data_IF_039686284567
#
_entry.id   IF_039686284567
#
_cell.length_a   1.000
_cell.length_b   1.000
_cell.length_c   1.000
_cell.angle_alpha   90.00
_cell.angle_beta   90.00
_cell.angle_gamma   90.00
#
_symmetry.space_group_name_H-M   'P 1'
#
loop_
_entity.id
_entity.type
_entity.pdbx_description
1 polymer ?
#
# COMPACT_ATOMS: atom_id res chain seq x y z
N UNK A 1 -5.66 -10.90 -28.57
CA UNK A 1 -5.14 -12.10 -27.93
C UNK A 1 -3.73 -13.17 -28.27
N UNK A 2 -2.02 -12.46 -27.94
CA UNK A 2 -1.43 -13.35 -28.80
C UNK A 2 -1.45 -14.54 -27.78
N UNK A 3 -1.22 -15.89 -28.70
CA UNK A 3 -1.51 -17.59 -27.52
C UNK A 3 -0.41 -16.98 -26.72
N UNK A 4 -0.90 -17.33 -25.74
CA UNK A 4 -0.04 -17.87 -23.89
C UNK A 4 0.87 -18.37 -24.87
N UNK A 5 2.30 -18.24 -24.57
CA UNK A 5 3.65 -19.29 -24.51
C UNK A 5 2.96 -20.03 -23.88
N UNK A 6 3.10 -21.50 -23.70
CA UNK A 6 2.04 -22.57 -22.58
C UNK A 6 3.09 -22.33 -21.47
N UNK A 7 4.20 -22.24 -21.50
CA UNK A 7 5.78 -22.49 -20.79
C UNK A 7 5.56 -20.91 -19.72
N UNK A 8 5.02 -19.65 -19.87
CA UNK A 8 4.92 -18.47 -19.59
C UNK A 8 3.99 -18.92 -18.06
N UNK A 9 2.67 -19.53 -18.44
CA UNK A 9 1.48 -19.60 -17.80
C UNK A 9 1.93 -20.71 -16.74
N UNK A 10 2.64 -21.56 -17.19
CA UNK A 10 3.01 -22.70 -16.15
C UNK A 10 3.93 -21.90 -15.14
N UNK A 11 5.28 -21.03 -15.30
CA UNK A 11 5.67 -20.81 -14.27
C UNK A 11 4.68 -19.67 -12.96
N UNK A 12 4.21 -18.45 -13.94
CA UNK A 12 2.73 -17.81 -12.85
C UNK A 12 2.30 -18.97 -12.12
N UNK A 13 1.56 -20.09 -12.54
CA UNK A 13 1.20 -20.73 -11.80
C UNK A 13 2.09 -21.23 -10.66
N UNK A 14 3.26 -21.83 -10.68
CA UNK A 14 3.84 -22.73 -10.06
C UNK A 14 4.45 -21.43 -9.10
N UNK A 15 4.51 -20.06 -9.52
CA UNK A 15 4.75 -19.46 -8.43
C UNK A 15 3.81 -18.60 -7.92
N UNK A 16 2.55 -18.53 -8.26
CA UNK A 16 1.46 -18.40 -6.98
C UNK A 16 1.14 -19.47 -6.23
N UNK A 17 1.13 -20.43 -6.64
CA UNK A 17 0.14 -21.99 -6.19
C UNK A 17 1.45 -22.08 -4.75
N UNK A 18 2.65 -21.58 -5.14
CA UNK A 18 3.08 -22.01 -3.36
C UNK A 18 3.82 -20.41 -3.01
N UNK A 19 3.56 -19.62 -3.57
CA UNK A 19 3.81 -18.42 -3.11
C UNK A 19 3.03 -17.47 -2.54
N UNK A 20 2.19 -17.63 -2.72
CA UNK A 20 0.74 -16.75 -2.22
C UNK A 20 0.54 -16.53 -0.56
N UNK A 21 0.91 -17.77 -0.16
CA UNK A 21 1.04 -17.14 1.56
C UNK A 21 1.76 -16.53 2.34
N UNK A 22 3.72 -16.20 1.54
CA UNK A 22 4.51 -15.13 1.69
C UNK A 22 3.79 -13.93 1.29
N UNK A 23 3.44 -14.08 0.10
CA UNK A 23 2.53 -12.75 -0.33
C UNK A 23 1.43 -12.18 0.10
N UNK A 24 0.47 -13.09 1.25
CA UNK A 24 -0.55 -12.80 2.02
C UNK A 24 0.55 -12.26 3.61
N UNK A 25 1.45 -12.88 3.82
CA UNK A 25 2.24 -12.38 5.31
C UNK A 25 3.32 -11.64 5.28
N UNK A 26 3.27 -10.37 3.37
CA UNK A 26 3.42 -9.14 3.48
C UNK A 26 3.13 -8.38 3.61
N UNK A 27 1.37 -8.70 2.77
CA UNK A 27 0.97 -7.64 1.93
C UNK A 27 -0.06 -6.92 3.75
N UNK A 28 -0.70 -8.35 4.61
CA UNK A 28 -1.41 -8.05 5.53
C UNK A 28 -0.70 -7.15 6.39
N UNK A 29 0.16 -7.78 7.08
CA UNK A 29 1.06 -6.40 8.04
C UNK A 29 1.46 -5.17 7.38
N UNK A 30 2.04 -5.22 5.96
CA UNK A 30 2.03 -3.78 5.44
C UNK A 30 1.19 -3.08 5.42
N UNK A 31 0.02 -3.40 5.16
CA UNK A 31 -1.08 -2.59 5.05
C UNK A 31 -1.68 -1.87 6.78
N UNK A 32 -1.53 -2.60 7.38
CA UNK A 32 -1.86 -2.53 8.91
C UNK A 32 -0.73 -1.28 9.88
N UNK A 33 0.46 -1.46 8.79
CA UNK A 33 1.36 -0.95 8.89
C UNK A 33 0.97 1.15 8.79
N UNK A 34 0.42 0.63 7.20
CA UNK A 34 0.06 1.81 6.17
C UNK A 34 -0.76 2.53 7.71
N UNK A 35 -2.19 1.63 7.73
CA UNK A 35 -3.42 2.45 8.34
C UNK A 35 -2.84 2.87 9.53
N UNK A 36 -2.03 2.20 10.33
CA UNK A 36 -1.69 2.74 11.83
C UNK A 36 -0.85 3.96 11.68
N UNK A 37 -0.23 3.88 10.84
CA UNK A 37 1.16 5.24 10.53
C UNK A 37 0.42 6.18 10.17
N UNK A 38 -0.51 5.91 9.09
CA UNK A 38 -0.99 7.40 8.94
C UNK A 38 -2.29 8.04 9.39
N UNK A 39 -1.96 7.64 10.94
CA UNK A 39 -2.67 7.92 11.97
C UNK A 39 -1.83 9.08 12.61
N UNK A 40 -0.97 9.07 12.62
CA UNK A 40 0.00 10.09 13.45
C UNK A 40 -0.21 11.45 13.02
N UNK A 41 0.56 12.50 13.68
CA UNK A 41 0.60 13.52 12.99
C UNK A 41 1.87 14.32 12.03
N UNK A 42 2.99 13.46 12.82
CA UNK A 42 4.13 13.73 13.02
C UNK A 42 4.26 13.25 11.01
N UNK A 43 5.21 13.99 9.97
CA UNK A 43 5.26 13.18 9.03
C UNK A 43 6.42 12.17 8.76
N UNK A 44 7.57 12.53 9.57
CA UNK A 44 8.91 11.42 10.14
C UNK A 44 7.97 9.87 9.88
N UNK A 45 7.58 10.30 11.06
CA UNK A 45 6.57 8.87 12.06
C UNK A 45 5.58 8.02 10.65
N UNK A 46 5.27 8.85 10.07
CA UNK A 46 4.23 8.65 8.93
C UNK A 46 5.03 7.71 7.36
N UNK A 47 6.12 8.51 7.26
CA UNK A 47 7.12 7.76 6.13
C UNK A 47 8.00 7.16 7.12
N UNK A 48 8.10 6.76 8.16
CA UNK A 48 9.08 5.27 8.43
C UNK A 48 7.76 3.92 8.35
N UNK A 49 7.09 4.43 9.36
CA UNK A 49 5.86 3.23 8.68
C UNK A 49 5.54 3.06 7.30
N UNK A 50 5.68 4.17 6.74
CA UNK A 50 5.67 3.74 4.62
C UNK A 50 6.87 3.04 4.48
N UNK A 51 8.02 3.37 5.15
CA UNK A 51 9.28 2.65 4.34
C UNK A 51 9.04 0.91 5.38
N UNK A 52 8.69 0.40 6.26
CA UNK A 52 8.42 -0.72 6.83
C UNK A 52 7.72 -1.41 6.13
N UNK A 53 6.61 -0.84 5.97
CA UNK A 53 5.18 -1.35 5.28
C UNK A 53 5.99 -1.68 3.56
N UNK A 54 6.35 -0.55 2.91
CA UNK A 54 7.57 -1.30 2.04
C UNK A 54 8.49 -2.45 2.11
N UNK A 55 9.36 -2.54 2.86
CA UNK A 55 10.17 -3.30 3.21
C UNK A 55 9.29 -5.04 3.75
N UNK A 56 8.32 -4.89 4.53
CA UNK A 56 7.53 -5.95 4.67
C UNK A 56 6.67 -6.38 3.29
N UNK A 57 6.08 -6.00 2.69
CA UNK A 57 5.86 -6.05 1.26
C UNK A 57 6.49 -6.93 0.25
N UNK A 58 7.51 -6.31 0.38
CA UNK A 58 8.40 -6.59 -0.57
C UNK A 58 9.66 -7.84 0.04
N UNK A 59 9.86 -8.62 1.37
CA UNK A 59 10.42 -8.91 2.07
C UNK A 59 9.07 -10.30 1.74
N UNK A 60 7.77 -10.14 1.57
CA UNK A 60 7.05 -11.05 1.54
C UNK A 60 6.84 -11.21 0.09
N UNK A 61 7.15 -10.93 -1.00
CA UNK A 61 6.87 -11.08 -2.25
C UNK A 61 8.98 -11.83 -2.40
N UNK A 62 9.52 -11.12 -2.09
CA UNK A 62 10.63 -11.92 -2.25
C UNK A 62 10.89 -13.43 -1.70
N UNK A 63 10.41 -13.69 -0.93
CA UNK A 63 10.18 -14.82 -0.04
C UNK A 63 9.43 -15.59 -0.79
N UNK A 64 8.05 -15.54 -1.44
CA UNK A 64 7.55 -16.01 -2.53
C UNK A 64 7.69 -16.71 -3.68
N UNK A 65 8.22 -15.67 -4.01
CA UNK A 65 8.99 -15.99 -5.58
C UNK A 65 10.20 -16.89 -5.06
N UNK A 66 10.99 -16.68 -4.47
CA UNK A 66 12.21 -17.87 -3.81
C UNK A 66 11.56 -18.98 -3.29
N UNK A 67 10.54 -19.30 -2.72
CA UNK A 67 9.73 -20.14 -2.80
C UNK A 67 9.65 -21.09 -3.63
N UNK A 68 8.41 -20.12 -4.37
CA UNK A 68 7.99 -20.83 -5.96
C UNK A 68 9.51 -21.28 -6.87
N UNK A 69 10.18 -20.65 -6.85
CA UNK A 69 11.59 -21.50 -7.72
C UNK A 69 12.37 -22.34 -7.17
N UNK A 70 12.20 -22.29 -5.92
CA UNK A 70 13.06 -23.42 -5.00
C UNK A 70 11.89 -24.93 -5.01
N UNK A 71 10.90 -24.42 -5.60
CA UNK A 71 9.94 -25.74 -6.00
C UNK A 71 9.97 -26.28 -7.39
N UNK A 72 10.13 -25.09 -7.82
CA UNK A 72 10.16 -25.64 -9.62
C UNK A 72 11.23 -26.41 -9.67
N UNK A 73 12.14 -25.86 -9.09
CA UNK A 73 13.99 -26.55 -9.14
C UNK A 73 13.60 -27.90 -9.02
N UNK A 74 12.77 -28.71 -7.81
CA UNK A 74 13.04 -29.53 -7.34
C UNK A 74 12.12 -30.56 -8.06
N UNK A 75 10.74 -29.99 -9.01
CA UNK A 75 10.46 -31.03 -9.35
C UNK A 75 11.16 -32.64 -10.63
N UNK A 76 10.64 -33.35 -10.30
CA UNK A 76 10.97 -34.27 -11.51
C UNK A 76 11.70 -34.26 -12.88
N UNK A 77 11.46 -32.90 -13.76
CA UNK A 77 11.55 -32.82 -14.95
C UNK A 77 12.14 -31.26 -14.47
N UNK A 78 13.07 -29.86 -14.47
CA UNK A 78 12.44 -29.17 -13.78
C UNK A 78 13.03 -28.58 -15.66
N UNK A 79 12.42 -27.67 -15.87
CA UNK A 79 13.07 -27.10 -17.46
C UNK A 79 14.12 -25.89 -17.04
N UNK A 80 14.74 -25.85 -18.24
CA UNK A 80 16.05 -24.84 -18.13
C UNK A 80 16.02 -23.75 -17.62
N UNK A 81 14.64 -23.19 -17.94
CA UNK A 81 14.34 -21.29 -17.54
C UNK A 81 14.03 -21.57 -15.51
N UNK A 82 14.03 -22.52 -15.21
CA UNK A 82 13.82 -22.80 -13.64
C UNK A 82 15.20 -22.46 -13.03
N UNK A 83 16.53 -22.35 -13.85
CA UNK A 83 17.98 -22.58 -13.35
C UNK A 83 17.94 -21.05 -13.73
N UNK A 84 17.53 -20.38 -14.73
CA UNK A 84 17.78 -18.97 -15.09
C UNK A 84 17.89 -17.61 -14.13
N UNK A 85 19.17 -17.51 -13.51
CA UNK A 85 19.89 -16.10 -12.92
C UNK A 85 19.09 -15.00 -12.80
N UNK A 86 18.21 -14.46 -14.34
CA UNK A 86 17.64 -13.62 -14.83
C UNK A 86 16.15 -13.42 -14.23
N UNK A 87 15.76 -14.23 -13.56
CA UNK A 87 14.12 -13.74 -13.01
C UNK A 87 14.53 -13.65 -11.23
N UNK A 88 15.55 -13.75 -10.49
CA UNK A 88 16.36 -13.47 -9.72
C UNK A 88 15.87 -12.30 -9.02
N UNK A 89 17.07 -11.70 -10.17
CA UNK A 89 17.35 -10.44 -10.29
C UNK A 89 15.96 -9.64 -10.62
N UNK A 90 15.12 -9.85 -11.46
CA UNK A 90 13.80 -9.48 -11.88
C UNK A 90 12.63 -9.10 -10.74
N UNK A 91 12.79 -10.35 -9.78
CA UNK A 91 12.26 -10.27 -8.52
C UNK A 91 12.55 -9.54 -7.16
N UNK A 92 13.92 -8.99 -7.48
CA UNK A 92 14.87 -8.47 -7.02
C UNK A 92 13.94 -6.60 -6.92
N UNK A 93 14.09 -6.05 -8.27
CA UNK A 93 13.90 -5.01 -8.42
C UNK A 93 12.24 -4.69 -8.90
N UNK A 94 11.75 -5.72 -9.27
CA UNK A 94 10.08 -5.88 -9.60
C UNK A 94 9.77 -6.01 -8.73
N UNK A 95 9.90 -6.21 -7.35
CA UNK A 95 8.95 -5.93 -5.95
C UNK A 95 9.13 -4.82 -5.60
N UNK A 96 9.87 -4.02 -5.83
CA UNK A 96 9.78 -2.82 -5.19
C UNK A 96 8.67 -1.73 -6.08
N UNK A 97 8.81 -1.44 -7.50
CA UNK A 97 7.69 -0.95 -8.13
C UNK A 97 6.41 -0.86 -7.49
N UNK A 98 5.98 -1.95 -7.27
CA UNK A 98 4.56 -2.75 -7.36
C UNK A 98 4.04 -1.94 -5.45
N UNK A 99 5.18 -2.11 -4.83
CA UNK A 99 4.97 -1.71 -3.37
C UNK A 99 4.66 -0.54 -3.12
N UNK A 100 6.12 0.57 -3.58
CA UNK A 100 5.99 1.79 -3.62
C UNK A 100 4.88 2.36 -4.04
N UNK A 101 4.17 2.01 -5.39
CA UNK A 101 2.92 2.66 -6.07
C UNK A 101 1.68 2.12 -5.00
N UNK A 102 1.72 0.66 -4.69
CA UNK A 102 0.19 0.59 -3.92
C UNK A 102 0.14 1.18 -2.58
N UNK A 103 1.16 1.03 -1.93
CA UNK A 103 1.63 1.43 -0.52
C UNK A 103 1.36 2.76 -0.45
N UNK A 104 1.94 3.64 -1.37
CA UNK A 104 1.92 5.31 -1.38
C UNK A 104 1.04 5.57 -2.22
N UNK A 105 0.29 4.91 -2.93
CA UNK A 105 -1.30 5.31 -3.32
C UNK A 105 -2.54 5.46 -2.12
N UNK A 106 -2.32 3.95 -1.25
CA UNK A 106 -2.94 3.55 -0.23
C UNK A 106 -2.83 4.62 1.59
N UNK A 107 -1.45 5.05 0.82
CA UNK A 107 -1.04 6.02 2.62
C UNK A 107 -0.89 7.53 1.89
N UNK A 108 -1.82 7.70 0.60
CA UNK A 108 -1.79 9.00 0.12
C UNK A 108 -3.23 9.18 0.39
N UNK A 109 -4.50 7.91 -0.02
CA UNK A 109 -5.67 7.94 0.30
C UNK A 109 -5.85 7.97 1.62
N UNK A 110 -4.98 7.79 2.90
CA UNK A 110 -5.61 7.23 3.99
C UNK A 110 -5.35 8.65 4.88
N UNK A 111 -4.30 9.51 4.60
CA UNK A 111 -3.76 10.76 4.55
C UNK A 111 -5.30 11.84 4.24
N UNK A 112 -5.62 11.50 3.15
CA UNK A 112 -6.83 12.48 2.38
C UNK A 112 -8.17 12.27 3.02
N UNK A 113 -8.49 11.28 3.36
CA UNK A 113 -9.84 10.67 4.19
C UNK A 113 -9.01 11.39 5.51
N UNK A 114 -8.33 11.05 6.28
CA UNK A 114 -7.81 11.59 7.60
C UNK A 114 -7.95 13.14 7.93
N UNK A 115 -7.56 13.89 6.58
CA UNK A 115 -7.83 15.03 6.79
C UNK A 115 -8.98 16.12 6.00
N UNK A 116 -9.39 15.33 5.10
CA UNK A 116 -10.58 15.80 4.95
C UNK A 116 -11.92 15.26 5.84
N UNK A 117 -11.97 14.97 6.56
CA UNK A 117 -12.87 14.50 7.85
C UNK A 117 -12.61 15.60 9.04
N UNK A 118 -11.32 16.59 8.72
CA UNK A 118 -11.35 18.49 9.36
C UNK A 118 -11.83 19.08 8.54
N UNK A 119 -13.17 18.83 8.56
CA UNK A 119 -13.87 20.44 7.91
C UNK A 119 -13.25 21.47 8.70
N UNK A 120 -13.37 23.04 7.95
CA UNK A 120 -13.44 23.85 8.94
C UNK A 120 -14.58 24.36 9.69
N UNK A 121 -14.59 24.89 11.03
CA UNK A 121 -15.21 25.08 11.85
C UNK A 121 -16.12 26.54 11.61
N UNK A 122 -16.78 26.82 9.89
CA UNK A 122 -16.62 28.29 9.64
C UNK A 122 -18.30 27.71 9.02
N UNK A 123 -19.11 26.32 8.91
CA UNK A 123 -20.28 26.42 9.66
C UNK A 123 -20.77 26.38 11.05
N UNK A 124 -20.41 27.44 12.02
CA UNK A 124 -20.68 28.35 13.26
C UNK A 124 -21.79 29.00 12.71
N UNK A 125 -23.08 28.99 12.45
CA UNK A 125 -24.59 29.67 12.34
C UNK A 125 -23.44 31.36 12.55
N UNK A 126 -24.57 32.56 11.93
CA UNK A 126 -24.55 33.41 11.96
C UNK A 126 -24.87 33.82 13.23
N UNK A 127 -24.40 34.80 13.88
CA UNK A 127 -25.12 35.31 15.27
C UNK A 127 -26.22 35.54 15.24
N UNK A 128 -27.39 35.40 15.72
CA UNK A 128 -28.91 35.90 15.59
C UNK A 128 -28.83 37.16 15.83
N UNK A 129 -29.28 37.44 14.61
CA UNK A 129 -29.58 39.15 14.64
C UNK A 129 -30.44 39.96 15.73
N UNK A 130 -30.43 39.44 16.97
CA UNK A 130 -30.84 39.87 17.98
C UNK A 130 -29.36 40.97 19.04
N UNK A 131 -28.29 40.90 18.24
CA UNK A 131 -27.09 41.68 18.90
C UNK A 131 -27.41 43.02 18.22
N UNK A 132 -27.89 43.40 17.12
CA UNK A 132 -28.04 44.58 16.42
C UNK A 132 -29.14 45.74 16.38
N UNK A 133 -30.07 44.99 17.07
CA UNK A 133 -30.88 45.83 17.73
C UNK A 133 -30.60 46.52 19.25
N UNK A 134 -29.74 45.61 19.64
CA UNK A 134 -29.47 46.48 21.34
C UNK A 134 -28.22 47.22 21.04
N UNK A 135 -27.14 47.20 20.27
CA UNK A 135 -26.46 48.18 19.81
C UNK A 135 -26.46 49.71 19.36
N UNK A 136 -27.65 49.51 18.70
CA UNK A 136 -28.26 50.57 18.14
C UNK A 136 -29.25 51.68 18.88
N UNK A 137 -29.76 51.09 20.08
CA UNK A 137 -30.24 51.24 21.53
C UNK A 137 -29.72 52.24 22.33
N UNK A 138 -28.11 51.62 22.49
CA UNK A 138 -27.48 52.31 23.60
C UNK A 138 -26.87 52.92 22.73
N UNK A 139 -26.75 53.84 21.27
CA UNK A 139 -26.49 54.80 20.53
C UNK A 139 -27.65 55.84 20.96
N UNK A 140 -28.91 55.99 21.35
CA UNK A 140 -29.77 56.57 21.00
C UNK A 140 -29.87 57.08 22.26
N UNK A 141 -29.77 57.32 23.85
CA UNK A 141 -29.64 58.01 25.01
C UNK A 141 -28.28 58.92 25.14
#
# INVERSE_FOLDING_TARGET
MSPGNPLVDEHLWVLWTYGWFHFILGWIPACICIFVGSGFKSQVTRGLFLGVGILLMWGGYFMGVERGYSIWQSLPNPPDEAFSDTDAAAGLFLGWLPSLVFLGCLHALLIRIRHGRRLPPSYQFPPSTSSFTETLAFHRK
#
